data_IF_034106851687
#
_entry.id   IF_034106851687
#
_cell.length_a   1.000
_cell.length_b   1.000
_cell.length_c   1.000
_cell.angle_alpha   90.00
_cell.angle_beta   90.00
_cell.angle_gamma   90.00
#
_symmetry.space_group_name_H-M   'P 1'
#
loop_
_entity.id
_entity.type
_entity.pdbx_description
1 polymer ?
#
# COMPACT_ATOMS: atom_id res chain seq x y z
N UNK A 1 -12.16 -14.12 -6.47
CA UNK A 1 -10.85 -13.46 -6.47
C UNK A 1 -9.54 -14.04 -6.87
N UNK A 2 -9.03 -13.47 -7.34
CA UNK A 2 -7.35 -13.89 -8.41
C UNK A 2 -6.64 -14.16 -6.94
N UNK A 3 -5.77 -15.28 -7.11
CA UNK A 3 -4.95 -16.09 -6.53
C UNK A 3 -3.41 -14.60 -6.12
N UNK A 4 -3.10 -14.32 -5.28
CA UNK A 4 -1.84 -13.30 -4.94
C UNK A 4 -1.20 -14.38 -5.96
N UNK A 5 -0.21 -13.48 -6.65
CA UNK A 5 1.71 -13.93 -7.23
C UNK A 5 2.31 -14.74 -6.08
N UNK A 6 3.15 -15.37 -6.62
CA UNK A 6 4.51 -15.38 -5.59
C UNK A 6 4.80 -14.02 -4.96
N UNK A 7 4.98 -13.29 -5.50
CA UNK A 7 5.73 -11.73 -5.26
C UNK A 7 4.49 -11.27 -4.31
N UNK A 8 3.42 -10.95 -4.45
CA UNK A 8 2.01 -10.23 -4.14
C UNK A 8 2.02 -11.05 -3.02
N UNK A 9 2.23 -12.57 -2.33
CA UNK A 9 2.28 -12.95 -0.98
C UNK A 9 3.15 -12.56 -0.43
N UNK A 10 4.53 -12.59 -0.91
CA UNK A 10 5.65 -12.01 -0.57
C UNK A 10 5.43 -10.84 0.43
N UNK A 11 5.17 -9.98 -0.78
CA UNK A 11 4.79 -8.23 0.26
C UNK A 11 4.07 -8.54 1.27
N UNK A 12 2.94 -8.83 1.01
CA UNK A 12 1.86 -8.85 2.20
C UNK A 12 2.84 -9.55 3.60
N UNK A 13 3.16 -10.71 3.42
CA UNK A 13 3.71 -11.38 4.63
C UNK A 13 4.86 -10.17 5.34
N UNK A 14 5.78 -9.56 4.24
CA UNK A 14 6.73 -9.08 4.73
C UNK A 14 6.27 -7.57 5.20
N UNK A 15 5.27 -6.71 4.75
CA UNK A 15 4.78 -5.61 5.31
C UNK A 15 3.55 -6.04 6.59
N UNK A 16 3.51 -7.37 6.88
CA UNK A 16 2.54 -7.49 8.20
C UNK A 16 3.33 -7.07 9.21
N UNK A 17 4.55 -7.13 8.90
CA UNK A 17 5.77 -7.82 10.42
C UNK A 17 5.72 -6.15 11.07
N UNK A 18 5.64 -4.77 10.82
CA UNK A 18 5.50 -3.98 11.21
C UNK A 18 4.50 -2.96 11.20
N UNK A 19 3.43 -3.52 12.08
CA UNK A 19 1.80 -1.97 11.53
C UNK A 19 1.67 -1.88 12.50
N UNK A 20 2.71 -1.28 14.09
CA UNK A 20 2.18 -0.27 15.04
C UNK A 20 2.63 1.10 14.50
N UNK A 21 1.45 1.46 15.35
CA UNK A 21 1.43 3.19 14.73
C UNK A 21 0.68 3.71 13.75
N UNK A 22 -0.04 3.09 13.37
CA UNK A 22 -1.83 3.00 12.74
C UNK A 22 -3.00 2.70 13.39
N UNK A 23 -3.71 3.41 12.59
CA UNK A 23 -4.87 3.89 13.13
C UNK A 23 -6.40 2.67 12.47
N UNK A 24 -7.04 2.09 13.16
CA UNK A 24 -7.92 1.11 12.30
C UNK A 24 -8.96 2.01 11.29
N UNK A 25 -9.04 1.62 10.17
CA UNK A 25 -9.50 2.33 8.55
C UNK A 25 -10.86 1.93 8.23
N UNK A 26 -11.73 1.95 7.50
CA UNK A 26 -12.25 1.03 6.08
C UNK A 26 -11.81 1.57 4.88
N UNK A 27 -11.30 0.23 4.47
CA UNK A 27 -10.84 0.50 3.34
C UNK A 27 -11.41 0.43 2.16
N UNK A 28 -12.88 0.58 2.05
CA UNK A 28 -13.25 1.12 1.03
C UNK A 28 -13.86 2.48 0.61
N UNK A 29 -13.31 2.76 2.37
CA UNK A 29 -13.25 4.61 2.52
C UNK A 29 -11.78 5.31 1.36
N UNK A 30 -11.06 4.78 1.86
CA UNK A 30 -9.53 4.87 1.35
C UNK A 30 -10.12 4.91 -0.12
N UNK A 31 -10.40 3.20 -0.49
CA UNK A 31 -10.60 3.67 -2.04
C UNK A 31 -11.26 4.49 -2.74
N UNK A 32 -12.07 5.09 -1.72
CA UNK A 32 -13.36 6.01 -2.17
C UNK A 32 -12.66 7.39 -2.26
N UNK A 33 -11.88 7.86 -1.23
CA UNK A 33 -11.06 9.01 -1.23
C UNK A 33 -9.92 9.02 -2.37
N UNK A 34 -9.38 8.10 -2.68
CA UNK A 34 -8.32 8.41 -4.23
C UNK A 34 -9.26 8.57 -5.18
N UNK A 35 -10.13 8.04 -5.82
CA UNK A 35 -11.32 7.93 -6.54
C UNK A 35 -10.69 6.73 -7.42
N UNK A 36 -12.24 6.38 -8.41
CA UNK A 36 -12.20 5.26 -8.98
C UNK A 36 -10.95 5.36 -10.67
N UNK A 37 -11.10 6.31 -10.97
CA UNK A 37 -9.45 6.62 -12.11
C UNK A 37 -8.16 6.09 -11.44
N UNK A 38 -7.51 6.68 -10.64
CA UNK A 38 -6.88 6.49 -9.80
C UNK A 38 -6.41 5.26 -9.14
N UNK A 39 -7.43 4.86 -8.98
CA UNK A 39 -7.44 3.64 -8.44
C UNK A 39 -6.99 2.31 -9.24
N UNK A 40 -7.91 2.97 -10.41
CA UNK A 40 -8.13 1.53 -11.32
C UNK A 40 -6.59 1.46 -12.44
N UNK A 41 -6.46 2.76 -12.26
CA UNK A 41 -4.98 3.33 -13.38
C UNK A 41 -3.63 2.73 -12.22
N UNK A 42 -3.94 2.75 -10.91
CA UNK A 42 -2.95 2.15 -10.05
C UNK A 42 -2.67 0.95 -10.13
N UNK A 43 -3.76 -0.04 -9.87
CA UNK A 43 -3.76 -1.77 -9.08
C UNK A 43 -4.40 -2.15 -10.50
N UNK A 44 -5.44 -1.56 -11.29
CA UNK A 44 -6.48 -2.95 -11.88
C UNK A 44 -7.55 -3.15 -11.06
N UNK A 45 -7.85 -2.90 -9.82
CA UNK A 45 -8.11 -3.87 -9.13
C UNK A 45 -8.02 -4.63 -8.20
N UNK A 46 -6.79 -4.92 -8.27
CA UNK A 46 -5.67 -6.20 -7.41
C UNK A 46 -5.44 -5.59 -6.44
N UNK A 47 -5.77 -5.69 -5.22
CA UNK A 47 -5.44 -4.88 -3.76
C UNK A 47 -5.79 -5.94 -3.29
N UNK A 48 -5.33 -5.71 -1.43
CA UNK A 48 -5.80 -5.87 -0.14
C UNK A 48 -6.04 -5.47 0.80
N UNK A 49 -6.32 -5.21 1.57
CA UNK A 49 -6.50 -5.01 3.07
C UNK A 49 -5.03 -5.11 3.76
N UNK A 50 -4.32 -3.97 4.20
CA UNK A 50 -3.22 -3.87 5.31
C UNK A 50 -3.94 -4.42 7.07
N UNK A 51 -3.51 -5.27 7.36
CA UNK A 51 -3.87 -4.92 8.74
C UNK A 51 -2.92 -5.21 9.79
N UNK A 52 -3.33 -4.78 11.25
CA UNK A 52 -2.34 -4.91 11.98
C UNK A 52 -1.86 -6.19 12.36
N UNK A 53 -1.14 -6.27 13.79
CA UNK A 53 -0.96 -7.62 14.75
C UNK A 53 -2.25 -7.90 15.69
N UNK A 54 -3.34 -6.72 15.47
CA UNK A 54 -4.48 -7.22 16.70
C UNK A 54 -5.71 -7.79 15.06
N UNK A 55 -5.37 -7.86 14.43
CA UNK A 55 -6.53 -8.17 12.77
C UNK A 55 -7.20 -6.92 12.44
N UNK A 56 -7.06 -5.48 13.15
CA UNK A 56 -7.53 -4.42 12.53
C UNK A 56 -7.23 -3.80 11.09
N UNK A 57 -7.79 -3.55 10.24
CA UNK A 57 -7.49 -2.95 9.00
C UNK A 57 -7.13 -1.71 9.03
N UNK A 58 -5.72 -0.89 8.76
CA UNK A 58 -4.91 0.46 8.94
C UNK A 58 -4.97 0.68 7.77
N UNK A 59 -5.08 -0.02 6.70
CA UNK A 59 -4.66 0.87 5.27
C UNK A 59 -5.08 -0.19 4.07
N UNK A 60 -4.48 -0.32 3.38
CA UNK A 60 -4.78 -0.54 1.80
C UNK A 60 -3.59 -0.95 1.01
N UNK A 61 -3.10 -2.20 0.31
CA UNK A 61 -2.15 -2.60 -0.48
C UNK A 61 -2.60 -3.07 -1.66
N UNK A 62 -2.35 -1.53 -2.78
CA UNK A 62 -2.82 -1.59 -4.43
C UNK A 62 -1.02 -2.78 -5.06
N UNK A 63 -1.93 -3.48 -5.91
CA UNK A 63 -0.74 -4.25 -6.40
C UNK A 63 -0.63 -3.23 -7.73
N UNK A 64 1.16 -3.39 -7.81
CA UNK A 64 1.34 -2.51 -9.73
C UNK A 64 2.15 -2.80 -10.15
N UNK A 65 1.96 -4.19 -11.01
CA UNK A 65 2.13 -5.19 -11.65
C UNK A 65 2.33 -6.31 -10.63
N UNK A 66 3.28 -7.04 -11.02
CA UNK A 66 3.81 -8.38 -10.49
C UNK A 66 4.98 -7.65 -9.17
N UNK A 67 5.85 -6.99 -9.12
CA UNK A 67 6.96 -6.62 -8.48
C UNK A 67 6.92 -5.72 -7.41
N UNK A 68 5.58 -4.42 -7.44
CA UNK A 68 5.46 -3.16 -6.60
C UNK A 68 4.67 -3.77 -6.14
N UNK A 69 3.98 -2.52 -4.95
CA UNK A 69 2.82 -2.10 -4.57
C UNK A 69 2.98 -0.93 -3.92
N UNK A 70 1.54 -0.46 -4.21
CA UNK A 70 1.34 1.14 -3.52
C UNK A 70 0.85 0.76 -2.11
N UNK A 71 1.38 1.37 -0.45
CA UNK A 71 0.60 0.73 0.50
C UNK A 71 0.24 2.74 1.00
N UNK A 72 -0.94 2.08 1.44
CA UNK A 72 -1.64 3.78 1.79
C UNK A 72 -2.25 2.82 3.42
N UNK A 73 -1.85 3.43 4.19
CA UNK A 73 -1.69 3.93 6.15
C UNK A 73 -2.68 4.79 6.71
N UNK A 74 -3.39 5.01 7.13
CA UNK A 74 -3.47 5.99 7.85
C UNK A 74 -3.12 5.95 9.26
N UNK A 75 -2.75 7.04 9.74
CA UNK A 75 -1.77 7.07 10.69
C UNK A 75 -2.48 7.83 12.16
N UNK A 76 -2.37 8.17 13.12
CA UNK A 76 -2.94 8.92 14.30
C UNK A 76 -3.13 10.43 14.17
N UNK A 77 -2.72 11.15 13.29
CA UNK A 77 -2.99 12.35 13.06
C UNK A 77 -4.39 12.29 12.12
N UNK A 78 -4.80 11.18 11.55
CA UNK A 78 -5.94 10.82 10.18
C UNK A 78 -5.57 11.32 9.31
N UNK A 79 -4.14 11.16 8.68
CA UNK A 79 -3.47 11.84 7.14
C UNK A 79 -3.37 10.04 6.96
N UNK A 80 -3.18 10.31 5.45
CA UNK A 80 -2.52 8.89 5.24
C UNK A 80 -0.76 8.43 4.91
N UNK A 81 -0.16 7.53 5.15
CA UNK A 81 1.44 7.51 4.44
C UNK A 81 1.15 6.84 3.20
N UNK A 82 1.82 6.78 2.24
CA UNK A 82 1.98 6.31 0.97
C UNK A 82 3.29 6.12 0.72
N UNK A 83 3.61 4.91 0.10
CA UNK A 83 4.78 4.59 -0.06
C UNK A 83 4.48 3.24 -1.31
N UNK A 84 5.08 3.88 -2.28
CA UNK A 84 5.55 2.39 -3.28
C UNK A 84 6.96 1.60 -3.05
N UNK A 85 6.48 0.42 -2.49
CA UNK A 85 7.72 -0.91 -2.19
C UNK A 85 7.73 -1.95 -3.26
N UNK A 86 8.85 -2.63 -3.28
CA UNK A 86 9.28 -3.57 -4.03
C UNK A 86 9.89 -4.67 -2.75
N UNK A 87 9.51 -6.24 -3.07
CA UNK A 87 10.50 -6.79 -1.84
C UNK A 87 11.75 -7.02 -2.96
N UNK A 88 13.32 -7.71 -1.89
CA UNK A 88 13.96 -7.76 -2.64
C UNK A 88 14.73 -9.16 -2.48
N UNK A 89 14.93 -9.66 -3.14
CA UNK A 89 14.88 -11.61 -3.47
C UNK A 89 16.31 -11.74 -4.12
N UNK A 90 17.07 -11.11 -3.96
CA UNK A 90 18.38 -11.26 -3.87
C UNK A 90 19.42 -10.81 -3.16
N UNK A 91 20.58 -11.40 -2.48
CA UNK A 91 21.59 -10.45 -2.16
C UNK A 91 21.65 -10.44 -0.74
N UNK A 92 22.20 -9.47 0.22
CA UNK A 92 22.13 -9.56 1.46
C UNK A 92 20.78 -9.05 2.64
N UNK A 93 20.03 -7.91 1.38
CA UNK A 93 18.84 -7.67 1.70
C UNK A 93 17.41 -8.09 1.54
N UNK A 94 18.26 -9.57 0.67
CA UNK A 94 16.83 -10.57 0.77
C UNK A 94 15.75 -10.95 1.50
N UNK A 95 14.54 -10.68 1.22
CA UNK A 95 13.51 -10.82 2.44
C UNK A 95 13.56 -9.37 3.05
N UNK A 96 13.72 -8.48 2.66
CA UNK A 96 13.47 -6.90 2.97
C UNK A 96 12.61 -6.18 2.02
N UNK A 97 12.32 -5.21 2.18
CA UNK A 97 11.52 -4.45 1.14
C UNK A 97 12.39 -2.82 0.77
N UNK A 98 12.64 -2.88 -0.12
CA UNK A 98 12.52 -1.63 -0.49
C UNK A 98 11.61 0.07 -0.66
N UNK A 99 11.79 0.85 -0.14
CA UNK A 99 10.70 1.87 -0.46
C UNK A 99 11.39 2.62 -2.09
N UNK A 100 10.56 2.68 -2.99
CA UNK A 100 10.99 3.25 -3.79
C UNK A 100 10.49 5.38 -3.73
N UNK A 101 9.20 5.29 -3.19
CA UNK A 101 8.66 6.45 -3.11
C UNK A 101 7.82 6.51 -1.80
N UNK A 102 7.78 7.36 -1.17
CA UNK A 102 7.31 7.95 0.41
C UNK A 102 6.67 9.26 0.59
N UNK A 103 5.58 9.37 1.00
CA UNK A 103 5.04 10.79 1.01
C UNK A 103 3.95 10.48 2.69
N UNK A 104 4.03 11.50 3.50
CA UNK A 104 3.95 11.29 4.74
C UNK A 104 3.01 12.19 4.68
N UNK A 105 1.46 12.16 6.11
CA UNK A 105 0.69 12.82 5.95
C UNK A 105 0.12 13.53 5.16
N UNK A 106 -0.60 12.81 4.31
CA UNK A 106 -1.12 13.49 3.19
C UNK A 106 -3.15 13.42 3.29
N UNK A 107 -3.18 14.30 3.01
CA UNK A 107 -4.78 14.53 3.36
C UNK A 107 -5.64 13.66 2.13
N UNK A 108 -7.09 13.73 2.63
CA UNK A 108 -8.33 13.01 1.79
C UNK A 108 -7.66 13.72 0.40
N UNK A 109 -7.80 14.87 0.56
CA UNK A 109 -7.78 15.32 -1.01
C UNK A 109 -6.50 15.96 -2.02
N UNK A 110 -5.50 15.41 -0.98
CA UNK A 110 -4.57 15.10 -1.56
C UNK A 110 -4.02 13.66 -1.97
N UNK A 111 -4.55 13.02 -1.93
CA UNK A 111 -4.23 11.57 -1.59
C UNK A 111 -4.24 10.73 -3.36
N UNK A 112 -5.57 11.24 -4.15
CA UNK A 112 -5.31 10.57 -5.73
C UNK A 112 -4.21 11.20 -6.00
N UNK A 113 -3.75 12.05 -6.15
CA UNK A 113 -2.87 13.16 -6.88
C UNK A 113 -1.64 12.16 -6.11
N UNK A 114 -1.36 11.79 -5.00
CA UNK A 114 0.21 11.26 -4.42
C UNK A 114 0.49 10.18 -4.61
N UNK A 115 -0.98 8.86 -4.69
CA UNK A 115 -1.42 7.83 -5.03
C UNK A 115 -0.95 7.55 -6.63
N UNK A 116 -1.41 8.24 -7.46
CA UNK A 116 -0.54 8.45 -9.26
C UNK A 116 0.82 8.69 -9.23
N UNK A 117 1.23 9.45 -8.38
CA UNK A 117 3.00 9.38 -8.86
C UNK A 117 3.50 8.42 -8.32
N UNK A 118 2.61 7.30 -6.63
CA UNK A 118 3.10 6.44 -6.26
C UNK A 118 3.41 5.18 -7.42
N UNK A 119 1.97 5.51 -8.23
CA UNK A 119 1.91 4.07 -8.57
C UNK A 119 2.82 4.36 -10.74
N UNK A 120 3.07 5.78 -10.60
CA UNK A 120 3.95 5.43 -12.03
C UNK A 120 4.95 5.66 -12.09
N UNK A 121 5.85 6.06 -10.79
CA UNK A 121 7.01 5.30 -10.65
C UNK A 121 7.86 6.21 -11.93
N UNK A 122 7.92 7.30 -12.14
CA UNK A 122 8.27 8.41 -12.61
C UNK A 122 9.71 9.03 -12.01
#
# INVERSE_FOLDING_TARGET
MATATKTQATLIHLLARDRTGFRACDPQEVIRQMGAPTFLATCGGRWTAIRDDYGDTVGVLLFCGESRAVEIVLNFLDYYNVRRVRPVNRGELRGTVVNEYEAQDVDCFGLSEIVWNAGTWK
#
